data_IF_244891001053
#
_entry.id   IF_244891001053
#
_cell.length_a   1.000
_cell.length_b   1.000
_cell.length_c   1.000
_cell.angle_alpha   90.00
_cell.angle_beta   90.00
_cell.angle_gamma   90.00
#
_symmetry.space_group_name_H-M   'P 1'
#
loop_
_entity.id
_entity.type
_entity.pdbx_description
1 polymer ?
#
# COMPACT_ATOMS: atom_id res chain seq x y z
N UNK A 1 -6.94 -2.26 -8.48
CA UNK A 1 -7.19 -1.26 -7.71
C UNK A 1 -5.99 -2.21 -6.45
N UNK A 2 -6.07 -3.51 -6.55
CA UNK A 2 -4.70 -4.00 -5.75
C UNK A 2 -3.37 -4.08 -6.59
N UNK A 3 -3.18 -3.58 -7.51
CA UNK A 3 -1.96 -3.80 -8.36
C UNK A 3 -0.86 -2.67 -7.44
N UNK A 4 -1.70 -1.40 -6.72
CA UNK A 4 -0.67 -0.75 -6.10
C UNK A 4 0.13 -1.17 -4.86
N UNK A 5 -0.71 -1.86 -4.13
CA UNK A 5 -0.71 -2.77 -2.84
C UNK A 5 0.84 -3.57 -2.92
N UNK A 6 0.78 -4.03 -4.28
CA UNK A 6 1.80 -4.85 -4.34
C UNK A 6 3.11 -4.96 -4.91
N UNK A 7 3.59 -3.01 -5.79
CA UNK A 7 4.85 -2.51 -5.51
C UNK A 7 4.81 -1.93 -4.32
N UNK A 8 3.98 -0.94 -3.31
CA UNK A 8 4.03 -0.34 -2.46
C UNK A 8 5.19 -1.22 -1.69
N UNK A 9 4.19 -2.31 -0.84
CA UNK A 9 5.28 -2.93 0.59
C UNK A 9 6.39 -3.15 0.21
N UNK A 10 6.65 -4.05 -0.70
CA UNK A 10 8.41 -3.95 -1.44
C UNK A 10 9.22 -3.00 -1.22
N UNK A 11 8.59 -1.77 -2.01
CA UNK A 11 9.07 -0.94 -2.14
C UNK A 11 9.78 -0.10 -1.37
N UNK A 12 8.78 0.56 -0.60
CA UNK A 12 8.87 1.45 0.88
C UNK A 12 9.64 0.30 2.19
N UNK A 13 9.40 -1.42 1.82
CA UNK A 13 10.01 -1.76 2.73
C UNK A 13 11.69 -2.10 2.38
N UNK A 14 12.18 -2.03 1.38
CA UNK A 14 13.20 -2.27 0.64
C UNK A 14 14.07 -0.43 1.25
N UNK A 15 13.18 0.56 0.76
CA UNK A 15 13.81 1.89 1.29
C UNK A 15 14.18 2.12 2.11
N UNK A 16 12.86 1.50 3.45
CA UNK A 16 13.38 1.72 4.71
C UNK A 16 14.21 0.96 5.34
N UNK A 17 14.33 -0.33 4.88
CA UNK A 17 15.51 -1.08 5.30
C UNK A 17 17.04 -0.01 5.05
N UNK A 18 16.94 0.45 4.06
CA UNK A 18 18.40 1.09 3.86
C UNK A 18 18.65 2.26 4.32
N UNK A 19 17.74 2.81 4.57
CA UNK A 19 17.63 4.25 5.10
C UNK A 19 17.49 4.69 6.66
N UNK A 20 16.50 3.42 7.09
CA UNK A 20 16.32 3.86 8.73
C UNK A 20 16.59 2.20 9.79
N UNK A 21 15.90 1.05 9.26
CA UNK A 21 15.46 0.03 10.02
C UNK A 21 16.94 -0.51 10.42
N UNK A 22 18.05 -0.75 9.04
CA UNK A 22 19.06 -1.19 9.38
C UNK A 22 20.03 -0.71 10.34
N UNK A 23 19.98 0.40 10.30
CA UNK A 23 20.63 1.44 11.91
C UNK A 23 20.16 1.16 12.58
N UNK A 24 18.66 0.98 12.85
CA UNK A 24 17.83 0.78 14.12
C UNK A 24 18.22 -0.73 14.64
N UNK A 25 18.84 -1.65 13.83
CA UNK A 25 18.90 -2.62 14.67
C UNK A 25 17.41 -3.32 14.56
N UNK A 26 17.22 -3.22 13.62
CA UNK A 26 15.78 -3.90 13.20
C UNK A 26 16.19 -5.52 12.89
N UNK A 27 15.51 -6.29 13.11
CA UNK A 27 15.53 -7.72 12.55
C UNK A 27 14.54 -8.07 10.99
N UNK A 28 15.46 -8.87 10.01
CA UNK A 28 14.52 -9.24 8.97
C UNK A 28 13.18 -9.43 9.02
N UNK A 29 12.67 -9.84 10.11
CA UNK A 29 11.33 -10.27 10.21
C UNK A 29 10.54 -9.18 10.50
N UNK A 30 10.63 -8.54 11.46
CA UNK A 30 10.29 -7.36 11.75
C UNK A 30 10.33 -5.95 10.29
N UNK A 31 11.40 -6.07 9.57
CA UNK A 31 10.97 -5.62 8.53
C UNK A 31 10.53 -6.08 7.35
N UNK A 32 10.09 -7.17 7.72
CA UNK A 32 8.97 -8.01 6.67
C UNK A 32 7.22 -7.94 7.19
N UNK A 33 7.62 -7.76 8.31
CA UNK A 33 5.79 -7.42 8.82
C UNK A 33 5.60 -6.15 8.54
N UNK A 34 6.94 -4.99 9.14
CA UNK A 34 6.31 -3.85 8.47
C UNK A 34 6.03 -3.69 7.20
N UNK A 35 6.74 -4.05 5.90
CA UNK A 35 6.52 -3.76 4.80
C UNK A 35 5.41 -4.22 4.44
N UNK A 36 4.50 -5.45 4.88
CA UNK A 36 3.52 -6.01 4.80
C UNK A 36 2.03 -5.30 4.88
N UNK A 37 2.09 -4.67 6.74
CA UNK A 37 1.53 -3.93 6.67
C UNK A 37 1.13 -2.62 6.38
N UNK A 38 2.34 -2.33 5.91
CA UNK A 38 2.18 -0.36 4.96
C UNK A 38 1.62 -1.16 3.65
N UNK A 39 1.70 -2.13 3.18
CA UNK A 39 1.35 -2.27 1.65
C UNK A 39 -0.16 -2.63 1.56
N UNK A 40 -0.69 -3.25 2.79
CA UNK A 40 -2.07 -3.48 3.01
C UNK A 40 -2.86 -2.56 3.33
N UNK A 41 -2.57 -1.33 4.27
CA UNK A 41 -2.96 -0.32 4.81
C UNK A 41 -3.50 0.82 3.75
N UNK A 42 -2.04 0.52 2.91
CA UNK A 42 -1.87 1.87 1.86
C UNK A 42 -2.59 1.24 0.42
N UNK A 43 -2.69 -0.49 0.44
CA UNK A 43 -3.90 -0.55 -0.85
C UNK A 43 -5.41 -0.81 -0.08
N UNK A 44 -5.68 -0.70 1.23
CA UNK A 44 -7.37 -0.70 1.59
C UNK A 44 -7.42 0.52 1.69
N UNK A 45 -6.61 1.63 1.95
CA UNK A 45 -7.06 2.95 1.73
C UNK A 45 -7.27 3.32 0.45
N UNK A 46 -6.27 3.11 -0.54
CA UNK A 46 -6.58 3.11 -1.90
C UNK A 46 -7.36 2.81 -2.37
N UNK A 47 -7.93 1.49 -1.70
CA UNK A 47 -9.27 1.07 -2.44
C UNK A 47 -10.88 1.81 -2.10
N UNK A 48 -10.60 2.39 -0.55
CA UNK A 48 -11.53 3.23 0.52
C UNK A 48 -11.66 4.52 -0.17
N UNK A 49 -10.52 5.16 -1.03
CA UNK A 49 -10.44 6.61 -1.53
C UNK A 49 -10.98 6.32 -3.26
N UNK A 50 -10.41 4.99 -3.60
CA UNK A 50 -11.73 5.05 -5.10
C UNK A 50 -12.76 4.84 -4.87
N UNK A 51 -13.12 4.03 -4.00
CA UNK A 51 -14.83 3.88 -4.07
C UNK A 51 -15.06 5.07 -3.19
N UNK A 52 -14.97 5.39 -2.65
CA UNK A 52 -15.32 7.02 -2.14
C UNK A 52 -15.35 8.12 -3.13
N UNK A 53 -14.06 8.16 -4.39
CA UNK A 53 -14.25 9.25 -5.37
C UNK A 53 -15.27 8.56 -6.22
N UNK A 54 -15.19 7.42 -7.01
CA UNK A 54 -16.68 6.62 -7.53
C UNK A 54 -17.73 7.19 -7.03
N UNK A 55 -18.29 7.34 -5.52
CA UNK A 55 -19.79 7.90 -5.04
C UNK A 55 -19.84 9.09 -5.70
N UNK A 56 -18.12 10.26 -5.00
CA UNK A 56 -18.69 11.38 -4.83
C UNK A 56 -18.78 12.11 -6.33
N UNK A 57 -18.27 11.72 -7.56
CA UNK A 57 -18.59 12.13 -8.79
C UNK A 57 -19.33 11.51 -9.65
N UNK A 58 -20.75 10.17 -9.33
CA UNK A 58 -21.49 9.85 -9.47
C UNK A 58 -20.56 9.02 -10.97
N UNK A 59 -19.73 8.32 -10.78
CA UNK A 59 -18.91 7.93 -12.32
C UNK A 59 -19.86 6.46 -12.44
N UNK A 60 -20.48 6.56 -13.62
CA UNK A 60 -21.46 5.29 -13.93
C UNK A 60 -20.54 3.77 -13.79
N UNK A 61 -21.13 3.42 -14.25
CA UNK A 61 -20.56 1.12 -13.13
C UNK A 61 -19.42 0.73 -14.80
N UNK A 62 -18.47 0.73 -14.36
CA UNK A 62 -17.81 0.14 -15.90
C UNK A 62 -18.74 -0.68 -16.86
N UNK A 63 -19.81 -1.53 -16.47
CA UNK A 63 -20.91 -2.14 -17.59
C UNK A 63 -21.12 -1.06 -17.99
N UNK A 64 -21.39 0.38 -17.49
CA UNK A 64 -22.19 1.31 -18.42
C UNK A 64 -21.19 2.03 -19.72
N UNK A 65 -20.01 1.57 -19.76
CA UNK A 65 -18.86 2.00 -21.04
C UNK A 65 -18.51 1.11 -22.18
#
# INVERSE_FOLDING_TARGET
MLFFGIWFGPLWGVLMWFMVWKNQGHTGEEALILSLAAGLLFGFFMALFHYWRKKANRLPDWNDL
#
